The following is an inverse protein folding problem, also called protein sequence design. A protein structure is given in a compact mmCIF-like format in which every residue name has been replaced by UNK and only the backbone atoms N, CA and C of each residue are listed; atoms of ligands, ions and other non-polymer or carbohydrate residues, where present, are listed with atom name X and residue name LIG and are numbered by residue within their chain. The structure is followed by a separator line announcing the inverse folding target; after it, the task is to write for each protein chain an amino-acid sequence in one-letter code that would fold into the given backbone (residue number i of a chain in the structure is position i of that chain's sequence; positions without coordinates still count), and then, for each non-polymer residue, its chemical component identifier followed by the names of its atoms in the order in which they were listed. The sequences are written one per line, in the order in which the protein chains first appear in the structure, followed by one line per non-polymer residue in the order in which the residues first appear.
data_IF_699113543050
#
_entry.id   IF_699113543050
#
_cell.length_a   1.000
_cell.length_b   1.000
_cell.length_c   1.000
_cell.angle_alpha   90.00
_cell.angle_beta   90.00
_cell.angle_gamma   90.00
#
_symmetry.space_group_name_H-M   'P 1'
#
loop_
_entity.id
_entity.type
_entity.pdbx_description
1 polymer ?
#
# COMPACT_ATOMS: atom_id res chain seq x y z
N UNK A 1 24.33 -1.85 -41.25
CA UNK A 1 23.20 -2.49 -41.43
C UNK A 1 22.89 -2.27 -39.77
N UNK A 2 21.85 -2.08 -39.43
CA UNK A 2 21.52 -1.31 -38.78
C UNK A 2 21.67 -2.25 -36.95
N UNK A 3 21.86 -1.44 -35.58
CA UNK A 3 20.79 -1.65 -34.83
C UNK A 3 20.80 -0.40 -33.70
N UNK A 4 20.19 0.88 -34.25
CA UNK A 4 20.20 1.72 -33.20
C UNK A 4 19.07 0.99 -31.63
N UNK A 5 19.50 0.83 -30.70
CA UNK A 5 18.72 -0.14 -30.20
C UNK A 5 19.02 -0.04 -28.56
N UNK A 6 19.26 1.26 -27.95
CA UNK A 6 19.98 1.98 -26.81
C UNK A 6 19.08 3.15 -25.95
N UNK A 7 18.03 3.72 -26.47
CA UNK A 7 17.83 4.89 -26.22
C UNK A 7 16.71 5.35 -25.84
N UNK A 8 15.69 4.05 -26.19
CA UNK A 8 14.11 3.95 -25.42
C UNK A 8 13.92 3.45 -23.60
N UNK A 9 15.35 2.72 -23.28
CA UNK A 9 15.13 2.13 -22.36
C UNK A 9 15.51 2.76 -20.64
N UNK A 10 16.44 3.88 -20.91
CA UNK A 10 16.64 4.64 -20.51
C UNK A 10 15.67 5.46 -19.49
N UNK A 11 14.55 6.01 -20.71
CA UNK A 11 13.93 6.95 -20.24
C UNK A 11 12.51 6.50 -19.12
N UNK A 12 12.55 5.04 -19.25
CA UNK A 12 11.64 4.69 -18.07
C UNK A 12 12.15 4.71 -17.08
N UNK A 13 12.92 3.79 -16.91
CA UNK A 13 14.20 3.19 -15.42
C UNK A 13 14.02 4.73 -14.80
N UNK A 14 14.39 5.48 -15.10
CA UNK A 14 14.99 7.10 -14.38
C UNK A 14 13.33 7.36 -13.57
N UNK A 15 12.55 6.69 -14.51
CA UNK A 15 11.01 7.44 -13.87
C UNK A 15 10.18 6.34 -12.88
N UNK A 16 11.08 5.18 -12.67
CA UNK A 16 10.47 4.27 -11.76
C UNK A 16 11.43 4.55 -10.64
N UNK A 17 12.90 4.82 -10.80
CA UNK A 17 13.33 5.24 -9.50
C UNK A 17 14.05 6.23 -9.97
N UNK A 18 12.88 7.27 -9.22
CA UNK A 18 13.57 9.32 -9.01
C UNK A 18 14.83 8.93 -7.94
N UNK A 19 15.60 9.81 -8.11
CA UNK A 19 17.06 10.36 -7.58
C UNK A 19 16.74 9.89 -5.85
N UNK A 20 17.00 9.26 -4.91
CA UNK A 20 16.90 8.86 -3.63
C UNK A 20 17.24 10.13 -2.92
N UNK A 21 16.41 10.92 -2.80
CA UNK A 21 16.17 12.30 -2.01
C UNK A 21 15.62 11.85 -1.02
N UNK A 22 15.54 12.47 0.36
CA UNK A 22 15.15 11.73 1.37
C UNK A 22 13.41 12.14 1.22
N UNK A 23 13.72 12.96 0.71
CA UNK A 23 11.77 13.49 0.12
C UNK A 23 11.34 12.44 -1.11
N UNK A 24 11.95 11.83 -1.91
CA UNK A 24 11.74 10.67 -2.86
C UNK A 24 11.05 9.23 -1.95
N UNK A 25 12.33 9.35 -1.17
CA UNK A 25 11.96 8.13 -0.12
C UNK A 25 10.47 8.02 0.40
N UNK A 26 10.65 9.44 0.96
CA UNK A 26 9.29 9.51 2.23
C UNK A 26 8.26 9.26 1.34
N UNK A 27 8.35 10.10 0.18
CA UNK A 27 7.02 10.58 -1.02
C UNK A 27 6.50 9.40 -2.33
N UNK A 28 7.83 8.46 -2.02
CA UNK A 28 7.36 7.89 -3.65
C UNK A 28 7.37 5.85 -2.82
N UNK A 29 8.66 6.46 -2.19
CA UNK A 29 9.24 4.85 -1.46
C UNK A 29 8.12 4.06 -1.13
N UNK A 30 8.07 4.99 0.47
CA UNK A 30 7.09 4.66 1.62
C UNK A 30 5.77 3.97 1.38
N UNK A 31 5.20 4.80 0.53
CA UNK A 31 3.74 4.62 0.15
C UNK A 31 3.88 3.40 -1.06
N UNK A 32 5.00 3.14 -1.71
CA UNK A 32 5.19 1.90 -2.47
C UNK A 32 5.12 0.68 -1.70
N UNK A 33 5.95 0.79 -0.69
CA UNK A 33 6.51 -0.43 0.31
C UNK A 33 5.12 -0.69 0.95
N UNK A 34 4.40 0.03 1.65
CA UNK A 34 3.07 0.41 2.15
C UNK A 34 2.04 -0.66 1.53
N UNK A 35 1.73 -0.22 0.00
CA UNK A 35 1.31 -0.85 -0.95
C UNK A 35 1.63 -2.31 -1.34
N UNK A 36 2.61 -2.66 -1.36
CA UNK A 36 3.05 -4.04 -1.25
C UNK A 36 2.74 -4.79 -0.28
N UNK A 37 3.09 -4.11 1.14
CA UNK A 37 2.88 -4.99 2.21
C UNK A 37 1.43 -5.15 2.93
N UNK A 38 0.12 -4.35 1.94
CA UNK A 38 -0.62 -4.65 1.91
C UNK A 38 -1.43 -5.80 0.96
N UNK A 39 -0.79 -5.64 0.04
CA UNK A 39 -1.43 -6.95 -0.68
C UNK A 39 -0.97 -8.13 -0.37
N UNK A 40 0.53 -7.88 0.47
CA UNK A 40 1.20 -9.30 0.85
C UNK A 40 0.04 -9.69 2.06
N UNK A 41 -0.12 -8.93 3.21
CA UNK A 41 -1.11 -8.98 4.09
C UNK A 41 -2.63 -9.58 3.59
N UNK A 42 -2.85 -9.12 2.40
CA UNK A 42 -4.17 -9.41 1.83
C UNK A 42 -4.02 -10.67 1.54
N UNK A 43 -3.20 -11.48 1.02
CA UNK A 43 -2.89 -12.73 0.73
C UNK A 43 -2.47 -13.46 2.04
N UNK A 44 -1.94 -13.30 2.63
CA UNK A 44 -1.62 -13.62 4.34
C UNK A 44 -2.67 -14.21 4.73
N UNK A 45 -3.76 -12.98 4.78
CA UNK A 45 -5.33 -13.36 5.41
C UNK A 45 -6.03 -14.31 4.77
N UNK A 46 -6.14 -14.41 3.60
CA UNK A 46 -6.91 -14.98 3.05
C UNK A 46 -6.05 -16.27 2.37
N UNK A 47 -4.99 -16.61 2.61
CA UNK A 47 -4.29 -18.26 2.35
C UNK A 47 -3.48 -18.15 3.37
N UNK A 48 -3.79 -18.45 5.30
CA UNK A 48 -2.18 -18.43 5.76
C UNK A 48 -0.96 -19.37 5.77
N UNK A 49 -1.71 -20.58 4.52
CA UNK A 49 -0.96 -21.56 4.40
C UNK A 49 0.79 -21.51 3.75
N UNK A 50 0.37 -20.12 3.11
CA UNK A 50 1.70 -19.63 2.24
C UNK A 50 2.47 -19.44 3.18
N UNK A 51 2.30 -18.48 4.14
CA UNK A 51 3.53 -18.14 5.20
C UNK A 51 3.78 -18.64 6.43
N UNK A 52 3.14 -19.88 6.69
CA UNK A 52 3.25 -20.75 7.66
C UNK A 52 4.41 -21.66 6.97
N UNK A 53 4.52 -21.70 5.79
CA UNK A 53 5.90 -22.09 5.02
C UNK A 53 7.10 -21.81 4.45
N UNK A 54 7.06 -20.59 5.06
CA UNK A 54 7.95 -19.53 5.02
C UNK A 54 8.70 -19.36 6.63
N UNK A 55 7.72 -18.78 7.22
CA UNK A 55 8.09 -18.78 8.80
C UNK A 55 7.31 -18.96 9.80
N UNK A 56 7.02 -20.48 9.85
CA UNK A 56 6.39 -21.61 11.19
C UNK A 56 6.76 -20.93 12.34
N UNK A 57 7.48 -20.36 12.87
CA UNK A 57 7.74 -19.81 14.38
C UNK A 57 7.04 -18.70 14.43
N UNK A 58 7.07 -17.34 13.13
CA UNK A 58 6.86 -16.34 13.76
C UNK A 58 5.78 -15.50 12.63
N UNK A 59 4.69 -16.52 12.42
CA UNK A 59 3.86 -16.11 11.46
C UNK A 59 2.38 -14.67 12.25
N UNK A 60 2.56 -15.19 13.49
CA UNK A 60 1.87 -13.70 13.94
C UNK A 60 2.72 -12.35 14.48
N UNK A 61 4.07 -12.81 14.17
CA UNK A 61 4.80 -11.12 14.55
C UNK A 61 4.82 -10.54 13.09
N UNK A 62 5.16 -11.93 11.78
CA UNK A 62 5.61 -11.05 10.57
C UNK A 62 3.95 -11.04 10.01
N UNK A 63 2.98 -11.16 10.45
CA UNK A 63 1.73 -10.36 10.11
C UNK A 63 1.61 -8.81 10.41
N UNK A 64 1.87 -8.93 11.91
CA UNK A 64 1.60 -7.88 12.39
C UNK A 64 2.97 -6.89 11.92
N UNK A 65 3.80 -6.82 11.76
CA UNK A 65 4.91 -6.07 11.07
C UNK A 65 4.77 -5.77 9.95
N UNK A 66 4.08 -6.69 9.42
CA UNK A 66 3.71 -5.94 7.75
C UNK A 66 2.63 -5.52 7.75
N UNK A 67 1.65 -5.82 8.88
CA UNK A 67 0.45 -4.84 9.19
C UNK A 67 0.91 -2.94 9.95
N UNK A 68 1.83 -3.42 10.36
CA UNK A 68 2.49 -1.92 11.03
C UNK A 68 2.96 -1.36 10.00
N UNK A 69 4.13 -2.10 8.98
CA UNK A 69 4.50 -1.24 8.37
C UNK A 69 3.42 -0.77 7.14
N UNK A 70 2.47 -1.40 6.79
CA UNK A 70 1.40 -0.59 6.02
C UNK A 70 0.28 0.36 6.28
N UNK A 71 0.60 0.48 7.92
CA UNK A 71 0.02 1.34 8.97
C UNK A 71 1.26 2.73 8.93
N UNK A 72 2.21 2.91 8.40
CA UNK A 72 3.28 4.09 8.50
C UNK A 72 3.49 4.41 6.85
N UNK A 73 3.28 3.35 5.74
CA UNK A 73 3.12 3.57 4.55
C UNK A 73 1.82 4.33 4.12
N UNK A 74 1.06 4.28 5.13
CA UNK A 74 -0.11 5.38 4.31
C UNK A 74 -0.13 6.83 5.25
N UNK A 75 -0.18 6.28 6.41
CA UNK A 75 -0.11 7.05 7.29
C UNK A 75 1.14 8.44 6.83
N UNK A 76 2.06 7.90 6.41
CA UNK A 76 2.87 9.25 5.66
C UNK A 76 3.00 9.30 4.74
N UNK A 77 2.27 8.60 3.79
CA UNK A 77 1.24 9.28 2.44
C UNK A 77 0.37 10.19 2.30
N UNK A 78 -0.65 10.25 3.35
CA UNK A 78 -1.60 11.34 3.74
C UNK A 78 -0.81 12.55 4.25
N UNK A 79 -0.21 11.95 5.42
CA UNK A 79 1.07 13.44 5.86
C UNK A 79 1.67 13.81 4.80
N UNK A 80 2.15 13.65 3.73
CA UNK A 80 3.13 14.52 3.09
C UNK A 80 2.20 15.39 1.79
N UNK A 81 0.50 15.03 2.13
CA UNK A 81 0.20 15.78 0.98
C UNK A 81 -0.54 17.16 0.95
N UNK A 82 -0.45 18.17 0.07
CA UNK A 82 -0.65 19.27 -0.41
C UNK A 82 -2.09 19.95 0.84
N UNK A 83 -2.88 19.33 0.89
CA UNK A 83 -4.27 18.95 1.18
C UNK A 83 -4.25 20.00 2.98
N UNK A 84 -2.78 18.59 3.41
CA UNK A 84 -2.53 18.57 4.88
C UNK A 84 -1.42 19.54 5.15
N UNK A 85 -0.86 20.16 4.57
CA UNK A 85 0.78 21.52 4.72
C UNK A 85 -0.02 22.43 5.45
N UNK A 86 -1.21 22.68 5.42
CA UNK A 86 -2.02 23.97 5.98
C UNK A 86 -2.41 23.54 7.35
N UNK A 87 -2.45 22.68 7.44
CA UNK A 87 -2.63 22.41 8.94
C UNK A 87 -1.73 22.33 10.04
N UNK A 88 -2.41 22.89 11.26
CA UNK A 88 -1.07 22.31 12.24
C UNK A 88 -0.51 21.01 12.72
N UNK A 89 0.59 20.75 13.26
CA UNK A 89 1.55 19.89 12.62
C UNK A 89 0.93 18.98 14.07
N UNK A 90 0.32 19.12 14.63
CA UNK A 90 -0.56 18.29 15.77
C UNK A 90 -1.49 17.29 14.98
N UNK A 91 -2.73 18.06 14.57
CA UNK A 91 -3.47 17.71 14.04
C UNK A 91 -3.39 17.05 12.65
N UNK A 92 -2.55 17.00 11.88
CA UNK A 92 -1.73 16.09 10.98
C UNK A 92 -1.49 15.19 11.14
N UNK A 93 -0.39 15.41 12.05
CA UNK A 93 -0.45 14.00 12.54
C UNK A 93 -1.41 13.13 13.11
N UNK A 94 -2.51 13.67 13.36
CA UNK A 94 -3.98 12.99 14.33
C UNK A 94 -4.62 12.50 12.91
N UNK A 95 -4.97 12.74 11.80
CA UNK A 95 -5.61 12.86 10.71
C UNK A 95 -4.87 12.24 10.11
N UNK A 96 -3.61 11.83 9.82
CA UNK A 96 -2.96 10.51 8.98
C UNK A 96 -2.80 9.09 9.51
N UNK A 97 -2.91 9.17 11.46
CA UNK A 97 -2.90 8.41 12.13
C UNK A 97 -4.03 7.28 11.81
N UNK A 98 -5.35 8.45 12.52
CA UNK A 98 -6.92 7.93 12.08
C UNK A 98 -7.10 7.78 10.42
N UNK A 99 -7.08 7.58 9.21
CA UNK A 99 -6.81 7.57 8.05
C UNK A 99 -6.23 6.35 7.74
N UNK A 100 -5.27 6.43 8.08
CA UNK A 100 -4.50 5.28 8.14
C UNK A 100 -4.72 3.94 9.14
N UNK A 101 -4.93 3.84 10.11
CA UNK A 101 -6.33 3.06 11.23
C UNK A 101 -7.67 2.68 10.50
N UNK A 102 -8.27 3.79 9.83
CA UNK A 102 -9.30 3.03 9.68
C UNK A 102 -9.20 2.20 8.21
N UNK A 103 -8.20 3.20 7.28
CA UNK A 103 -8.18 2.35 5.95
C UNK A 103 -7.63 0.84 6.32
N UNK A 104 -6.41 0.33 7.10
CA UNK A 104 -6.06 -1.02 7.41
C UNK A 104 -7.01 -1.93 8.09
N UNK A 105 -7.53 -1.25 9.00
CA UNK A 105 -8.87 -1.95 9.35
C UNK A 105 -9.96 -2.63 8.58
N UNK A 106 -10.86 -1.17 8.04
CA UNK A 106 -11.67 -1.72 7.00
C UNK A 106 -10.94 -2.60 6.04
N UNK A 107 -9.80 -2.65 5.52
CA UNK A 107 -9.24 -3.91 4.34
C UNK A 107 -9.68 -4.58 5.08
N UNK A 108 -8.98 -5.02 6.22
CA UNK A 108 -9.03 -6.29 6.96
C UNK A 108 -10.06 -7.08 7.08
N UNK A 109 -11.56 -5.97 7.94
CA UNK A 109 -12.68 -6.63 7.52
C UNK A 109 -13.00 -7.19 6.14
N UNK A 110 -13.29 -6.63 4.75
CA UNK A 110 -13.29 -6.76 3.70
C UNK A 110 -12.60 -7.94 3.80
N UNK A 111 -11.31 -7.98 4.06
CA UNK A 111 -10.67 -9.34 3.73
C UNK A 111 -11.00 -10.82 4.53
N UNK A 112 -12.12 -10.13 5.59
CA UNK A 112 -12.27 -11.23 6.64
C UNK A 112 -13.99 -11.89 5.91
N UNK A 113 -14.90 -11.26 5.18
CA UNK A 113 -16.30 -11.24 4.89
C UNK A 113 -15.46 -11.83 3.68
N UNK A 114 -14.93 -11.20 2.85
CA UNK A 114 -14.50 -11.62 1.53
C UNK A 114 -13.82 -13.43 1.70
N UNK A 115 -13.13 -13.78 2.56
CA UNK A 115 -12.72 -15.18 3.34
C UNK A 115 -13.93 -16.25 3.43
N UNK A 116 -15.36 -15.19 4.30
CA UNK A 116 -16.46 -16.17 4.42
C UNK A 116 -17.20 -16.24 3.47
N UNK A 117 -17.02 -15.65 1.90
CA UNK A 117 -18.05 -16.05 0.87
C UNK A 117 -17.39 -16.51 0.31
N UNK A 118 -15.92 -16.81 -0.04
CA UNK A 118 -15.26 -17.25 -1.14
C UNK A 118 -14.81 -18.89 -1.48
N UNK A 119 -14.71 -19.58 -1.97
CA UNK A 119 -14.87 -21.16 -2.09
C UNK A 119 -13.22 -21.21 -1.80
N UNK A 120 -12.94 -22.82 -1.85
CA UNK A 120 -12.31 -23.45 -0.89
C UNK A 120 -10.35 -23.36 -1.93
N UNK A 121 -10.59 -22.73 -2.46
CA UNK A 121 -9.43 -22.73 -3.84
C UNK A 121 -9.04 -21.52 -3.39
N UNK A 122 -7.74 -21.83 -2.61
CA UNK A 122 -6.55 -20.94 -2.60
C UNK A 122 -6.45 -19.99 -3.28
N UNK A 123 -6.10 -20.38 -4.52
CA UNK A 123 -5.21 -19.02 -5.40
C UNK A 123 -5.95 -18.00 -5.88
N UNK A 124 -7.92 -18.63 -6.23
CA UNK A 124 -8.38 -17.75 -6.09
C UNK A 124 -8.82 -16.66 -5.45
N UNK A 125 -8.75 -17.23 -3.83
CA UNK A 125 -8.61 -16.36 -2.39
C UNK A 125 -7.66 -14.95 -2.76
N UNK A 126 -5.82 -15.52 -3.01
CA UNK A 126 -5.03 -14.92 -3.21
C UNK A 126 -4.64 -14.13 -4.12
N UNK A 127 -5.57 -14.26 -5.60
CA UNK A 127 -5.73 -13.10 -6.23
C UNK A 127 -6.77 -12.30 -6.34
N UNK A 128 -8.29 -12.33 -5.70
CA UNK A 128 -9.44 -11.92 -5.35
C UNK A 128 -8.84 -10.32 -4.36
N UNK A 129 -8.01 -11.30 -3.35
CA UNK A 129 -7.53 -10.33 -2.49
C UNK A 129 -6.30 -9.50 -2.28
N UNK A 130 -5.52 -9.67 -3.68
CA UNK A 130 -4.28 -8.65 -4.42
C UNK A 130 -4.97 -7.68 -5.43
N UNK A 131 -6.31 -8.52 -5.84
CA UNK A 131 -6.87 -7.22 -6.88
C UNK A 131 -7.90 -6.15 -5.93
N UNK A 132 -8.77 -6.59 -4.83
CA UNK A 132 -9.14 -6.24 -3.91
C UNK A 132 -8.35 -4.95 -3.03
N UNK A 133 -7.22 -5.33 -2.59
CA UNK A 133 -6.15 -4.52 -2.26
C UNK A 133 -5.56 -3.23 -3.22
N UNK A 134 -5.22 -3.61 -4.35
CA UNK A 134 -4.73 -2.89 -5.24
C UNK A 134 -6.03 -1.68 -5.49
N UNK A 135 -7.03 -1.96 -5.71
CA UNK A 135 -8.36 -1.59 -5.78
C UNK A 135 -8.75 -0.35 -5.20
N UNK A 136 -8.48 -1.13 -3.57
CA UNK A 136 -8.66 -0.27 -2.57
C UNK A 136 -7.43 1.66 -1.93
N UNK A 137 -6.37 1.06 -2.66
CA UNK A 137 -5.24 1.79 -2.65
C UNK A 137 -5.29 2.87 -3.79
N UNK A 138 -5.92 2.19 -5.17
CA UNK A 138 -6.05 3.07 -6.50
C UNK A 138 -7.33 4.10 -5.93
N UNK A 139 -8.27 3.59 -5.13
CA UNK A 139 -9.30 4.30 -5.25
C UNK A 139 -9.32 5.15 -4.36
N UNK A 140 -8.56 5.14 -2.98
CA UNK A 140 -8.21 6.23 -2.01
C UNK A 140 -6.83 6.91 -2.30
N UNK A 141 -5.92 6.51 -2.89
CA UNK A 141 -5.19 7.54 -3.94
C UNK A 141 -6.22 8.57 -4.34
N UNK A 142 -7.28 8.09 -5.64
CA UNK A 142 -8.03 8.83 -6.43
C UNK A 142 -8.52 10.00 -5.44
N UNK A 143 -9.64 9.29 -4.41
CA UNK A 143 -10.09 10.31 -3.75
C UNK A 143 -9.38 11.27 -3.24
N UNK A 144 -8.06 10.69 -2.19
CA UNK A 144 -7.10 12.15 -1.70
C UNK A 144 -6.81 13.28 -2.83
N UNK A 145 -6.85 12.59 -4.31
CA UNK A 145 -6.03 13.27 -5.27
C UNK A 145 -7.31 14.79 -5.95
N UNK A 146 -8.54 13.86 -5.58
CA UNK A 146 -9.55 14.90 -5.76
C UNK A 146 -10.06 16.01 -4.52
N UNK A 147 -9.64 15.56 -3.99
CA UNK A 147 -9.73 16.83 -2.62
C UNK A 147 -8.52 17.71 -2.58
N UNK A 148 -7.16 16.99 -2.78
CA UNK A 148 -6.26 17.78 -2.88
C UNK A 148 -6.72 19.15 -4.43
N UNK A 149 -7.37 18.49 -5.24
CA UNK A 149 -7.89 19.57 -6.59
C UNK A 149 -8.70 20.77 -6.11
N UNK A 150 -9.15 20.32 -4.71
CA UNK A 150 -10.40 21.28 -4.30
C UNK A 150 -9.92 22.55 -3.32
N UNK A 151 -8.18 22.00 -3.46
CA UNK A 151 -7.53 23.08 -2.42
C UNK A 151 -6.90 24.00 -3.61
N UNK A 152 -7.11 24.74 -4.12
CA UNK A 152 -6.65 26.05 -4.97
C UNK A 152 -5.67 27.07 -3.86
#
# INVERSE_FOLDING_TARGET
MATTSDSKDSWTVKRVFPPVNWQTVTRHYLPVTGAISHGCFASHVLTPAYLYRLFPYYDMAVGNVILFNAHLGIGFYVYYRAHMLRVAPRTRVMFSVFSSVMFNFGSVLLFATTKAVLPRNGLIKTIFGCLTSLALLSIGREYLTYIDSLIK
#
